data_IF_092825683635
#
_entry.id   IF_092825683635
#
_cell.length_a   1.000
_cell.length_b   1.000
_cell.length_c   1.000
_cell.angle_alpha   90.00
_cell.angle_beta   90.00
_cell.angle_gamma   90.00
#
_symmetry.space_group_name_H-M   'P 1'
#
loop_
_entity.id
_entity.type
_entity.pdbx_description
1 polymer ?
#
# COMPACT_ATOMS: atom_id res chain seq x y z
N UNK A 1 15.18 85.51 -17.97
CA UNK A 1 15.98 85.04 -18.70
C UNK A 1 17.39 84.56 -18.11
N UNK A 2 18.15 83.30 -18.14
CA UNK A 2 19.53 82.64 -17.75
C UNK A 2 20.34 83.08 -16.55
N UNK A 3 20.68 82.13 -15.78
CA UNK A 3 21.29 80.70 -15.81
C UNK A 3 22.26 81.19 -14.39
N UNK A 4 22.31 79.77 -14.24
CA UNK A 4 23.49 79.12 -12.78
C UNK A 4 23.23 79.60 -11.95
N UNK A 5 23.25 78.45 -10.47
CA UNK A 5 24.05 77.70 -10.30
C UNK A 5 25.42 77.65 -9.07
N UNK A 6 25.21 77.30 -7.82
CA UNK A 6 26.10 77.05 -6.94
C UNK A 6 25.59 76.07 -5.53
N UNK A 7 25.61 75.05 -5.78
CA UNK A 7 26.37 73.88 -5.64
C UNK A 7 26.66 74.03 -4.04
N UNK A 8 26.35 73.29 -2.77
CA UNK A 8 26.25 73.12 -1.66
C UNK A 8 26.23 71.43 -1.54
N UNK A 9 27.52 70.85 -0.77
CA UNK A 9 27.87 69.23 -0.44
C UNK A 9 26.62 68.63 -0.15
N UNK A 10 26.11 67.94 -0.13
CA UNK A 10 25.81 67.21 0.75
C UNK A 10 26.32 65.33 0.98
N UNK A 11 27.16 65.45 1.80
CA UNK A 11 28.09 63.67 2.12
C UNK A 11 27.18 63.33 2.40
N UNK A 12 26.40 61.67 1.92
CA UNK A 12 25.81 60.71 2.56
C UNK A 12 26.96 59.47 2.61
N UNK A 13 27.26 59.06 3.73
CA UNK A 13 27.99 57.70 4.30
C UNK A 13 26.76 56.67 4.02
N UNK A 14 27.22 56.17 3.09
CA UNK A 14 26.57 54.49 3.09
C UNK A 14 27.61 53.36 3.56
N UNK A 15 27.29 53.24 4.71
CA UNK A 15 27.51 52.48 5.75
C UNK A 15 27.11 50.76 4.73
N UNK A 16 27.61 50.26 3.95
CA UNK A 16 27.51 48.68 4.14
C UNK A 16 27.71 47.53 4.92
N UNK A 17 26.82 47.33 5.21
CA UNK A 17 26.27 45.96 6.25
C UNK A 17 26.49 44.87 5.60
N UNK A 18 27.54 44.31 5.71
CA UNK A 18 28.04 43.08 4.67
C UNK A 18 27.19 42.12 6.02
N UNK A 19 26.43 41.30 5.76
CA UNK A 19 25.49 40.65 6.19
C UNK A 19 26.48 38.91 6.01
N UNK A 20 26.64 37.59 7.01
CA UNK A 20 27.71 36.97 6.42
C UNK A 20 26.14 36.52 5.46
N UNK A 21 26.81 35.99 4.29
CA UNK A 21 26.25 35.04 3.93
C UNK A 21 26.31 33.90 4.29
N UNK A 22 24.53 33.50 5.37
CA UNK A 22 24.79 31.88 5.77
C UNK A 22 25.26 31.11 4.50
N UNK A 23 26.18 30.29 4.89
CA UNK A 23 26.63 28.92 4.19
C UNK A 23 25.03 28.02 4.10
N UNK A 24 24.85 28.02 2.82
CA UNK A 24 24.01 27.04 2.72
C UNK A 24 24.83 26.31 2.45
N UNK A 25 24.32 24.90 3.23
CA UNK A 25 24.74 23.69 3.63
C UNK A 25 24.70 23.02 1.94
N UNK A 26 25.98 22.60 1.27
CA UNK A 26 25.22 21.88 0.52
C UNK A 26 24.16 20.76 0.36
N UNK A 27 23.61 20.45 -0.46
CA UNK A 27 22.51 19.29 -0.26
C UNK A 27 23.48 18.10 -0.62
N UNK A 28 23.27 17.37 -0.25
CA UNK A 28 23.95 15.92 -0.29
C UNK A 28 23.43 15.67 -1.51
N UNK A 29 24.45 15.42 -2.77
CA UNK A 29 23.85 14.85 -3.97
C UNK A 29 24.10 13.65 -3.88
N UNK A 30 22.93 12.78 -4.26
CA UNK A 30 22.73 11.53 -4.24
C UNK A 30 23.61 10.45 -5.48
N UNK A 31 24.34 9.24 -4.32
CA UNK A 31 24.80 8.19 -5.49
C UNK A 31 24.16 7.09 -5.24
N UNK A 32 24.85 6.40 -6.38
CA UNK A 32 24.83 4.72 -6.65
C UNK A 32 25.88 3.80 -6.70
N UNK A 33 25.63 2.57 -5.92
CA UNK A 33 26.79 1.67 -5.92
C UNK A 33 26.95 1.52 -8.10
N UNK A 34 28.71 1.24 -8.03
CA UNK A 34 28.75 0.86 -9.66
C UNK A 34 27.94 -0.17 -10.27
N UNK A 35 28.01 -1.25 -9.38
CA UNK A 35 27.37 -2.51 -9.83
C UNK A 35 26.21 -2.80 -9.07
N UNK A 36 24.99 -3.22 -9.62
CA UNK A 36 23.85 -3.96 -9.17
C UNK A 36 23.99 -4.53 -7.76
N UNK A 37 23.06 -5.30 -6.78
CA UNK A 37 23.04 -6.65 -6.43
C UNK A 37 23.66 -7.52 -6.88
N UNK A 38 24.25 -8.51 -6.46
CA UNK A 38 24.96 -9.43 -7.38
C UNK A 38 24.85 -10.75 -6.71
N UNK A 39 24.11 -11.98 -7.00
CA UNK A 39 24.16 -12.98 -6.30
C UNK A 39 25.37 -14.05 -7.51
N UNK A 40 26.07 -15.48 -6.76
CA UNK A 40 26.77 -16.43 -7.35
C UNK A 40 25.83 -16.86 -8.75
N UNK A 41 26.67 -17.22 -9.73
CA UNK A 41 26.24 -17.17 -11.00
C UNK A 41 24.91 -18.54 -10.09
N UNK A 42 23.44 -18.13 -11.21
CA UNK A 42 22.12 -18.99 -10.88
C UNK A 42 22.22 -20.38 -10.71
N UNK A 43 22.49 -21.06 -9.59
CA UNK A 43 21.99 -22.43 -9.73
C UNK A 43 20.64 -22.12 -9.95
N UNK A 44 20.11 -22.78 -10.80
CA UNK A 44 19.09 -22.90 -11.81
C UNK A 44 17.96 -23.85 -10.67
N UNK A 45 17.73 -23.38 -9.91
CA UNK A 45 17.06 -24.30 -9.05
C UNK A 45 16.02 -24.51 -10.11
N UNK A 46 16.02 -25.83 -10.27
CA UNK A 46 15.11 -26.67 -10.77
C UNK A 46 13.82 -27.03 -10.18
N UNK A 47 12.97 -26.26 -10.45
CA UNK A 47 11.53 -25.94 -10.02
C UNK A 47 10.74 -27.40 -9.57
N UNK A 48 10.89 -27.83 -8.77
CA UNK A 48 9.94 -28.96 -8.36
C UNK A 48 8.36 -28.79 -8.84
N UNK A 49 8.50 -29.71 -9.79
CA UNK A 49 7.11 -29.91 -10.71
C UNK A 49 5.49 -29.50 -9.96
N UNK A 50 5.05 -28.09 -9.37
CA UNK A 50 4.22 -28.25 -8.15
C UNK A 50 3.06 -29.03 -8.28
N UNK A 51 3.61 -29.94 -6.92
CA UNK A 51 1.97 -30.89 -6.35
C UNK A 51 1.00 -29.92 -6.97
N UNK A 52 -0.21 -30.53 -7.44
CA UNK A 52 -1.35 -29.82 -7.38
C UNK A 52 -2.33 -30.42 -6.50
N UNK A 53 -1.89 -30.31 -5.30
CA UNK A 53 -2.85 -29.57 -4.34
C UNK A 53 -4.13 -28.77 -5.04
N UNK A 54 -5.42 -29.20 -4.73
CA UNK A 54 -6.26 -28.15 -4.99
C UNK A 54 -6.57 -26.88 -4.07
N UNK A 55 -5.53 -25.85 -4.27
CA UNK A 55 -5.68 -24.29 -3.58
C UNK A 55 -7.12 -23.75 -3.27
N UNK A 56 -7.73 -24.01 -2.21
CA UNK A 56 -8.64 -22.66 -2.25
C UNK A 56 -8.23 -21.38 -2.60
N UNK A 57 -9.46 -21.14 -3.54
CA UNK A 57 -9.69 -19.75 -3.84
C UNK A 57 -9.12 -18.85 -2.54
N UNK A 58 -8.38 -18.00 -2.90
CA UNK A 58 -8.58 -16.79 -1.28
C UNK A 58 -9.53 -15.87 -2.04
N UNK A 59 -10.32 -15.43 -0.82
CA UNK A 59 -11.35 -14.17 -1.01
C UNK A 59 -11.11 -12.65 -0.60
N UNK A 60 -10.14 -12.41 -1.80
CA UNK A 60 -9.67 -11.11 -2.05
C UNK A 60 -10.41 -10.50 -2.29
N UNK A 61 -10.46 -9.18 -2.33
CA UNK A 61 -10.94 -7.55 -3.36
C UNK A 61 -10.09 -7.73 -4.18
N UNK A 62 -10.54 -6.93 -5.39
CA UNK A 62 -9.34 -6.61 -6.48
C UNK A 62 -8.04 -6.17 -6.38
N UNK A 63 -7.34 -7.02 -6.44
CA UNK A 63 -5.88 -5.98 -6.23
C UNK A 63 -4.89 -5.48 -6.99
N UNK A 64 -4.08 -4.80 -6.66
CA UNK A 64 -3.18 -3.50 -7.72
C UNK A 64 -1.89 -3.98 -7.22
N UNK A 65 -0.86 -3.68 -8.26
CA UNK A 65 0.13 -4.20 -8.39
C UNK A 65 1.11 -3.04 -9.30
N UNK A 66 2.10 -2.48 -8.75
CA UNK A 66 2.93 -1.15 -9.62
C UNK A 66 4.15 -1.81 -8.98
N UNK A 67 4.77 -1.64 -10.41
CA UNK A 67 6.09 -2.21 -10.77
C UNK A 67 7.11 -1.47 -11.53
N UNK A 68 7.64 -1.20 -10.96
CA UNK A 68 8.88 -0.06 -11.23
C UNK A 68 10.25 -0.92 -11.33
N UNK A 69 10.66 -0.50 -12.40
CA UNK A 69 12.12 -0.78 -12.93
C UNK A 69 13.23 0.61 -13.49
N UNK A 70 13.91 1.10 -13.35
CA UNK A 70 15.11 1.60 -12.78
C UNK A 70 16.21 1.49 -13.71
N UNK A 71 16.86 2.31 -14.37
CA UNK A 71 17.71 2.15 -15.31
C UNK A 71 19.29 1.59 -14.82
N UNK A 72 19.80 0.44 -14.41
CA UNK A 72 20.76 0.44 -13.86
C UNK A 72 22.33 0.31 -14.85
N UNK A 73 22.48 0.05 -15.66
CA UNK A 73 23.33 0.20 -16.64
C UNK A 73 23.06 1.28 -18.41
N UNK A 74 22.30 1.62 -18.05
CA UNK A 74 21.39 2.71 -19.08
C UNK A 74 20.33 1.79 -19.73
N UNK A 75 19.14 2.31 -20.16
CA UNK A 75 17.83 1.97 -20.70
C UNK A 75 17.78 0.81 -21.50
N UNK A 76 18.82 0.49 -22.14
CA UNK A 76 19.08 -0.69 -23.40
C UNK A 76 20.27 -1.91 -22.48
N UNK A 77 20.58 -1.61 -21.21
CA UNK A 77 21.66 -2.48 -20.80
C UNK A 77 21.68 -3.56 -20.35
N UNK A 78 22.55 -4.15 -20.36
CA UNK A 78 22.35 -5.55 -19.99
C UNK A 78 21.92 -6.19 -18.55
N UNK A 79 22.43 -5.42 -17.50
CA UNK A 79 21.16 -5.58 -15.92
C UNK A 79 20.13 -5.11 -16.19
N UNK A 80 20.19 -4.15 -17.06
CA UNK A 80 18.82 -3.16 -16.97
C UNK A 80 17.48 -4.42 -17.54
N UNK A 81 18.43 -4.79 -19.10
CA UNK A 81 17.25 -6.11 -19.40
C UNK A 81 16.91 -7.03 -18.77
N UNK A 82 17.86 -7.52 -17.79
CA UNK A 82 18.09 -8.71 -17.04
C UNK A 82 16.92 -7.97 -15.85
N UNK A 83 17.05 -7.09 -15.28
CA UNK A 83 15.88 -6.87 -13.96
C UNK A 83 14.54 -6.48 -14.36
N UNK A 84 14.21 -6.09 -15.83
CA UNK A 84 13.13 -6.10 -16.24
C UNK A 84 12.41 -7.28 -16.68
N UNK A 85 13.38 -8.44 -16.90
CA UNK A 85 12.77 -10.04 -17.26
C UNK A 85 12.19 -10.24 -15.96
N UNK A 86 13.28 -10.38 -15.16
CA UNK A 86 13.02 -10.74 -14.02
C UNK A 86 11.83 -10.21 -12.98
N UNK A 87 11.22 -8.91 -13.39
CA UNK A 87 10.04 -7.99 -13.08
C UNK A 87 9.26 -8.66 -13.57
N UNK A 88 9.29 -9.41 -15.06
CA UNK A 88 8.47 -9.47 -15.51
C UNK A 88 7.95 -10.77 -15.06
N UNK A 89 8.69 -11.82 -14.63
CA UNK A 89 7.85 -12.93 -13.81
C UNK A 89 6.86 -12.79 -12.49
N UNK A 90 7.44 -11.84 -12.07
CA UNK A 90 6.21 -11.09 -10.65
C UNK A 90 5.52 -10.86 -11.24
N UNK A 91 5.15 -9.91 -12.58
CA UNK A 91 3.78 -9.30 -13.21
C UNK A 91 3.44 -10.87 -13.42
N UNK A 92 3.89 -11.78 -14.10
CA UNK A 92 3.04 -12.69 -15.09
C UNK A 92 2.35 -13.67 -13.40
N UNK A 93 3.06 -13.68 -12.63
CA UNK A 93 2.19 -14.36 -11.52
C UNK A 93 1.35 -13.65 -10.61
N UNK A 94 1.40 -12.01 -10.45
CA UNK A 94 0.29 -11.51 -10.38
C UNK A 94 -0.79 -11.65 -11.07
N UNK A 95 -0.62 -11.58 -12.40
CA UNK A 95 -1.73 -11.33 -13.22
C UNK A 95 -2.49 -12.91 -13.58
N UNK A 96 -1.74 -13.82 -13.06
CA UNK A 96 -2.30 -14.90 -13.27
C UNK A 96 -3.42 -15.16 -12.24
N UNK A 97 -3.06 -14.62 -10.97
CA UNK A 97 -3.64 -14.54 -9.76
C UNK A 97 -5.01 -13.39 -9.67
N UNK A 98 -5.08 -12.65 -10.78
CA UNK A 98 -5.83 -11.66 -11.13
C UNK A 98 -5.72 -10.14 -10.52
N UNK A 99 -4.77 -9.95 -10.67
CA UNK A 99 -3.70 -8.80 -9.92
C UNK A 99 -4.15 -7.56 -11.07
N UNK A 100 -4.66 -6.79 -10.81
CA UNK A 100 -4.19 -5.30 -11.84
C UNK A 100 -2.97 -4.83 -11.75
N UNK A 101 -1.93 -5.08 -12.70
CA UNK A 101 -0.45 -4.66 -12.41
C UNK A 101 0.02 -3.37 -13.50
N UNK A 102 0.56 -2.68 -13.16
CA UNK A 102 1.06 -1.34 -13.54
C UNK A 102 2.42 -1.60 -14.01
N UNK A 103 2.89 -1.35 -15.06
CA UNK A 103 4.18 -1.49 -15.38
C UNK A 103 4.91 -0.11 -15.40
N UNK A 104 5.77 0.41 -14.97
CA UNK A 104 7.09 1.07 -15.15
C UNK A 104 8.12 1.20 -15.70
N UNK A 105 8.77 0.54 -16.17
CA UNK A 105 9.75 0.17 -16.56
C UNK A 105 10.55 1.44 -17.32
N UNK A 106 12.37 1.47 -17.40
CA UNK A 106 13.30 2.82 -17.70
C UNK A 106 12.95 2.19 -19.37
N UNK A 107 12.73 3.07 -20.50
CA UNK A 107 12.96 4.59 -20.13
C UNK A 107 11.76 5.02 -19.84
N UNK A 108 10.65 4.36 -19.47
CA UNK A 108 9.52 4.91 -18.98
C UNK A 108 8.35 4.91 -17.71
N UNK A 109 9.30 5.52 -16.80
CA UNK A 109 8.89 5.31 -15.61
C UNK A 109 8.93 6.65 -15.05
N UNK A 110 8.03 7.00 -15.66
CA UNK A 110 7.33 8.46 -15.26
C UNK A 110 7.14 8.57 -13.82
N UNK A 111 7.54 9.74 -13.17
CA UNK A 111 6.94 9.91 -11.60
C UNK A 111 5.51 10.00 -10.85
N UNK A 112 5.21 11.07 -12.21
CA UNK A 112 3.62 11.58 -11.62
C UNK A 112 3.08 10.10 -12.14
N UNK A 113 3.22 9.55 -13.13
CA UNK A 113 2.35 8.18 -13.26
C UNK A 113 2.30 7.46 -12.43
N UNK A 114 3.46 6.78 -12.29
CA UNK A 114 4.03 5.76 -10.95
C UNK A 114 3.35 6.53 -9.50
N UNK A 115 3.17 7.84 -9.23
CA UNK A 115 2.07 8.71 -8.28
C UNK A 115 0.76 8.16 -8.62
N UNK A 116 0.12 8.30 -9.46
CA UNK A 116 -1.23 8.27 -9.93
C UNK A 116 -1.44 6.64 -9.64
N UNK A 117 -0.84 4.91 -10.57
CA UNK A 117 -0.67 4.33 -10.30
C UNK A 117 -0.95 3.83 -8.48
N UNK A 118 0.02 4.45 -7.96
CA UNK A 118 0.63 3.68 -6.68
C UNK A 118 -1.17 4.29 -5.61
N UNK A 119 -1.47 4.87 -5.86
CA UNK A 119 -2.82 5.30 -5.31
C UNK A 119 -3.97 4.12 -5.31
N UNK A 120 -3.74 3.78 -3.85
CA UNK A 120 -4.51 1.98 -3.16
C UNK A 120 -3.98 1.30 -3.71
N UNK A 121 -2.26 1.29 -3.97
CA UNK A 121 -1.51 -0.22 -5.14
C UNK A 121 -1.52 -0.82 -3.38
N UNK A 122 -2.14 -2.14 -3.77
CA UNK A 122 -1.96 -3.34 -2.57
C UNK A 122 -0.28 -3.55 -2.87
N UNK A 123 0.41 -3.86 -3.98
CA UNK A 123 1.84 -4.16 -3.94
C UNK A 123 2.39 -2.64 -4.45
N UNK A 124 3.91 -3.04 -4.25
CA UNK A 124 4.77 -2.19 -4.75
C UNK A 124 6.19 -2.78 -4.52
N UNK A 125 6.83 -2.70 -6.30
CA UNK A 125 7.61 -3.64 -6.42
C UNK A 125 8.95 -2.06 -7.33
N UNK A 126 10.18 -2.42 -6.91
CA UNK A 126 11.25 -1.66 -7.75
C UNK A 126 12.26 -2.82 -7.60
N UNK A 127 13.05 -2.77 -8.81
CA UNK A 127 14.33 -3.76 -8.95
C UNK A 127 15.00 -2.25 -9.85
N UNK A 128 15.94 -2.15 -9.72
CA UNK A 128 17.10 -1.10 -9.87
C UNK A 128 18.12 -0.53 -9.17
N UNK A 129 18.92 0.80 -8.73
CA UNK A 129 19.94 1.09 -8.19
C UNK A 129 19.53 1.41 -6.70
N UNK A 130 20.57 0.84 -6.10
CA UNK A 130 20.42 1.64 -4.25
C UNK A 130 20.77 3.21 -4.45
N UNK A 131 20.04 3.85 -3.56
CA UNK A 131 20.54 5.11 -3.40
C UNK A 131 21.32 5.23 -1.77
N UNK A 132 22.26 6.13 -2.22
CA UNK A 132 23.15 6.90 -0.37
C UNK A 132 23.40 7.92 -0.90
N UNK A 133 23.30 8.71 0.02
CA UNK A 133 23.31 10.07 0.19
C UNK A 133 24.45 10.42 1.11
N UNK A 134 24.82 10.09 1.96
CA UNK A 134 25.85 10.73 2.51
C UNK A 134 27.20 9.59 2.37
N UNK A 135 28.96 9.61 3.18
CA UNK A 135 30.39 9.07 2.73
C UNK A 135 29.86 7.57 3.14
N UNK A 136 30.47 6.87 2.27
CA UNK A 136 30.93 5.42 2.89
C UNK A 136 31.74 5.20 4.11
N UNK A 137 31.91 4.20 4.70
CA UNK A 137 30.95 3.05 4.56
C UNK A 137 29.55 2.82 5.67
N UNK A 138 29.19 4.26 5.80
CA UNK A 138 27.80 4.19 6.40
C UNK A 138 27.33 5.26 6.44
N UNK A 139 26.91 5.47 5.00
CA UNK A 139 26.05 6.23 4.25
C UNK A 139 24.67 6.04 4.99
N UNK A 140 23.56 7.69 4.72
CA UNK A 140 22.58 7.35 4.56
C UNK A 140 21.73 7.05 4.03
N UNK A 141 20.88 5.86 3.91
CA UNK A 141 20.59 4.91 2.24
C UNK A 141 19.40 5.30 2.07
N UNK A 142 18.33 4.81 0.76
CA UNK A 142 17.05 4.81 0.52
C UNK A 142 17.04 5.36 -0.51
N UNK A 143 15.49 5.63 -1.55
CA UNK A 143 15.33 5.87 -2.54
C UNK A 143 14.62 5.26 -3.60
N UNK A 144 14.04 5.64 -4.86
CA UNK A 144 14.08 4.77 -6.22
C UNK A 144 15.49 5.57 -7.14
N UNK A 145 15.73 5.15 -8.30
CA UNK A 145 16.50 5.45 -9.44
C UNK A 145 15.86 5.25 -10.64
N UNK A 146 15.13 6.76 -11.21
CA UNK A 146 14.40 6.45 -12.05
C UNK A 146 15.13 6.96 -13.85
N UNK A 147 14.73 6.84 -14.43
CA UNK A 147 15.45 7.60 -15.96
C UNK A 147 15.84 9.10 -15.60
N UNK A 148 14.88 9.77 -15.18
CA UNK A 148 15.05 11.35 -15.08
C UNK A 148 15.90 11.88 -13.82
N UNK A 149 15.97 11.05 -12.66
CA UNK A 149 16.66 11.64 -11.50
C UNK A 149 16.21 10.50 -10.21
N UNK A 150 17.15 10.84 -9.05
CA UNK A 150 16.82 10.15 -8.33
C UNK A 150 15.94 10.41 -7.30
N UNK A 151 15.09 9.70 -6.42
CA UNK A 151 13.75 10.04 -5.52
C UNK A 151 14.22 9.76 -4.41
N UNK A 152 14.21 10.67 -3.30
CA UNK A 152 14.49 10.26 -1.33
C UNK A 152 13.48 9.35 -0.86
N UNK A 153 13.83 8.60 -0.35
CA UNK A 153 12.90 8.14 0.81
C UNK A 153 11.34 9.35 1.43
N UNK A 154 11.88 10.84 1.95
CA UNK A 154 10.98 11.58 2.41
C UNK A 154 9.79 11.98 1.15
N UNK A 155 10.47 11.87 -0.31
CA UNK A 155 9.73 12.01 -1.14
C UNK A 155 9.03 11.29 -1.69
N UNK A 156 9.16 9.41 -1.90
CA UNK A 156 8.16 8.54 -2.17
C UNK A 156 7.40 8.39 -0.55
N UNK A 157 7.66 8.64 0.59
CA UNK A 157 7.00 8.60 1.64
C UNK A 157 5.42 9.71 1.62
N UNK A 158 6.16 11.06 0.81
CA UNK A 158 5.29 12.30 0.77
C UNK A 158 4.14 11.97 -0.12
N UNK A 159 4.74 10.98 -1.49
CA UNK A 159 4.22 11.22 -2.34
C UNK A 159 3.11 10.32 -3.00
N UNK A 160 3.82 9.07 -3.01
CA UNK A 160 2.79 7.82 -3.09
C UNK A 160 2.07 7.77 -1.36
N UNK A 161 0.92 7.07 -2.44
CA UNK A 161 -0.50 6.94 -1.45
C UNK A 161 -0.71 5.45 -1.34
N UNK A 162 -0.39 4.53 -1.17
CA UNK A 162 -0.75 2.82 -1.14
C UNK A 162 -1.63 2.48 -0.38
N UNK A 163 -2.07 1.52 -0.48
CA UNK A 163 -3.22 0.80 0.51
C UNK A 163 -2.56 0.40 1.84
N UNK A 164 -3.33 0.52 2.47
CA UNK A 164 -3.16 0.12 4.15
C UNK A 164 -2.94 -1.67 3.92
N UNK A 165 -1.95 -2.09 4.62
CA UNK A 165 -1.18 -3.37 4.68
C UNK A 165 -0.55 -3.70 3.31
N UNK A 166 -0.01 -2.75 2.50
CA UNK A 166 0.54 -2.86 1.08
C UNK A 166 1.99 -3.74 1.47
N UNK A 167 2.23 -4.70 0.91
CA UNK A 167 3.19 -5.59 0.70
C UNK A 167 4.58 -4.81 -0.39
N UNK A 168 5.72 -4.41 -0.08
CA UNK A 168 6.44 -3.82 -0.80
C UNK A 168 8.08 -4.94 -0.73
N UNK A 169 8.05 -5.33 -2.33
CA UNK A 169 9.44 -6.38 -2.40
C UNK A 169 10.61 -5.16 -3.40
N UNK A 170 11.54 -4.96 -2.58
CA UNK A 170 12.74 -4.25 -3.33
C UNK A 170 14.55 -4.97 -3.70
N UNK A 171 14.34 -4.67 -4.82
CA UNK A 171 16.03 -5.30 -5.25
C UNK A 171 16.59 -4.32 -5.62
N UNK A 172 17.83 -3.59 -4.55
CA UNK A 172 18.33 -2.76 -4.64
C UNK A 172 19.70 -3.10 -3.96
N UNK A 173 21.04 -2.31 -3.97
CA UNK A 173 21.92 -1.93 -2.93
C UNK A 173 21.44 -1.55 -1.87
N UNK A 174 21.88 -1.74 -0.38
CA UNK A 174 21.62 -1.15 0.87
C UNK A 174 20.19 -1.93 0.90
N UNK A 175 19.28 -1.96 0.28
CA UNK A 175 17.77 -2.73 0.66
C UNK A 175 18.23 -3.59 1.18
N UNK A 176 18.32 -4.83 1.30
CA UNK A 176 18.95 -6.12 2.15
C UNK A 176 19.60 -5.87 2.95
N UNK A 177 20.84 -4.78 3.24
CA UNK A 177 21.70 -4.45 3.92
C UNK A 177 23.17 -4.64 3.49
N UNK A 178 23.64 -5.62 2.57
CA UNK A 178 24.59 -4.88 1.57
C UNK A 178 24.88 -4.29 0.21
N UNK A 179 26.25 -4.03 -0.15
CA UNK A 179 25.99 -2.99 -1.47
C UNK A 179 27.36 -3.77 -1.98
N UNK A 180 27.37 -3.65 -3.72
CA UNK A 180 28.65 -4.07 -4.07
C UNK A 180 29.60 -2.94 -3.86
N UNK A 181 29.75 -2.06 -3.42
CA UNK A 181 30.62 -1.19 -2.94
C UNK A 181 30.97 -1.07 -1.54
N UNK A 182 30.41 -1.80 -0.73
CA UNK A 182 31.17 -2.22 0.23
C UNK A 182 32.51 -2.36 0.70
N UNK A 183 33.80 -1.53 1.16
CA UNK A 183 35.14 -1.70 1.65
C UNK A 183 34.95 -2.54 2.81
N UNK A 184 34.38 -3.01 3.50
CA UNK A 184 34.55 -3.13 4.80
C UNK A 184 33.14 -4.37 5.00
N UNK A 185 33.57 -5.70 5.73
CA UNK A 185 32.44 -6.35 6.12
C UNK A 185 31.25 -5.53 7.13
N UNK A 186 30.13 -5.86 6.41
CA UNK A 186 28.71 -5.30 7.16
C UNK A 186 28.70 -6.12 8.07
N UNK A 187 28.38 -5.25 9.36
CA UNK A 187 28.24 -5.84 10.52
C UNK A 187 26.41 -6.05 10.66
N UNK A 188 25.82 -7.26 11.05
CA UNK A 188 24.30 -6.85 11.52
C UNK A 188 24.17 -5.77 11.95
N UNK A 189 24.17 -4.92 12.75
CA UNK A 189 24.01 -3.49 13.10
C UNK A 189 23.93 -2.57 12.29
N UNK A 190 24.76 -2.55 11.13
CA UNK A 190 24.49 -1.69 10.04
C UNK A 190 23.69 -2.21 8.87
N UNK A 191 23.36 -3.40 8.96
CA UNK A 191 22.34 -4.22 7.60
C UNK A 191 21.06 -4.08 8.63
N UNK A 192 21.05 -4.21 9.62
CA UNK A 192 19.72 -3.48 10.52
C UNK A 192 19.63 -2.23 10.34
N UNK A 193 19.96 -1.53 10.28
CA UNK A 193 19.94 -0.18 10.11
C UNK A 193 19.75 0.32 8.38
N UNK A 194 20.62 -0.12 7.94
CA UNK A 194 20.26 -0.09 6.35
C UNK A 194 18.66 -0.34 5.68
N UNK A 195 18.69 -1.80 6.31
CA UNK A 195 16.99 -2.21 6.18
C UNK A 195 16.01 -1.60 6.73
N UNK A 196 16.34 -1.15 7.89
CA UNK A 196 15.70 -0.08 8.39
C UNK A 196 15.57 1.06 8.00
N UNK A 197 16.52 1.75 7.44
CA UNK A 197 16.54 3.09 6.49
C UNK A 197 15.61 2.94 5.26
N UNK A 198 15.63 1.83 4.69
CA UNK A 198 14.84 1.65 3.29
C UNK A 198 13.57 1.17 3.36
N UNK A 199 13.27 0.32 4.22
CA UNK A 199 11.97 -0.18 4.45
C UNK A 199 10.86 1.03 5.38
N UNK A 200 11.50 2.03 6.11
CA UNK A 200 10.72 3.26 6.83
C UNK A 200 9.62 3.90 6.23
N UNK A 201 9.76 4.51 4.97
CA UNK A 201 9.15 5.51 4.16
C UNK A 201 7.77 4.89 4.05
N UNK A 202 7.90 3.31 3.83
CA UNK A 202 6.86 2.35 3.35
C UNK A 202 6.15 2.12 4.41
N UNK A 203 6.50 1.75 5.84
CA UNK A 203 6.11 1.75 6.84
C UNK A 203 5.12 2.76 7.96
N UNK A 204 5.73 3.93 7.29
CA UNK A 204 5.14 5.62 7.69
C UNK A 204 3.57 5.38 6.81
N UNK A 205 3.96 4.72 5.43
CA UNK A 205 2.71 4.71 4.71
C UNK A 205 1.73 3.85 5.12
N UNK A 206 1.66 2.93 6.26
CA UNK A 206 1.25 1.67 6.58
C UNK A 206 1.36 0.40 5.83
N UNK A 207 2.45 0.74 5.21
CA UNK A 207 2.65 -1.27 4.66
C UNK A 207 2.87 -2.17 5.65
N UNK A 208 2.27 -3.51 5.36
CA UNK A 208 2.29 -4.65 6.15
C UNK A 208 3.65 -5.61 6.21
N UNK A 209 3.98 -5.38 4.95
CA UNK A 209 5.38 -5.99 4.65
C UNK A 209 6.28 -5.67 3.73
N UNK A 210 7.36 -5.84 3.83
CA UNK A 210 9.09 -5.49 2.91
C UNK A 210 9.54 -6.87 3.14
N UNK A 211 9.86 -6.87 1.52
CA UNK A 211 10.80 -8.05 1.26
C UNK A 211 12.05 -7.02 0.48
N UNK A 212 13.32 -7.32 0.85
CA UNK A 212 14.43 -7.10 0.13
C UNK A 212 15.05 -8.68 -0.45
N UNK A 213 15.90 -8.46 -1.71
CA UNK A 213 16.23 -10.23 -2.61
C UNK A 213 17.05 -9.40 -3.48
N UNK A 214 18.25 -9.94 -3.43
CA UNK A 214 18.89 -9.70 -4.76
C UNK A 214 18.98 -11.26 -5.78
N UNK A 215 18.07 -12.00 -5.57
CA UNK A 215 17.78 -12.88 -6.80
C UNK A 215 16.62 -12.61 -7.36
N UNK A 216 17.02 -13.19 -8.95
CA UNK A 216 16.10 -12.83 -9.92
C UNK A 216 14.84 -12.86 -9.77
N UNK A 217 14.42 -14.20 -9.16
CA UNK A 217 13.36 -15.20 -9.09
C UNK A 217 12.30 -14.48 -8.06
N UNK A 218 13.22 -14.32 -6.92
CA UNK A 218 12.48 -14.00 -5.52
C UNK A 218 11.04 -13.48 -5.26
N UNK A 219 11.18 -12.49 -6.24
CA UNK A 219 9.90 -11.54 -6.01
C UNK A 219 8.59 -12.29 -7.01
N UNK A 220 9.01 -13.66 -7.94
CA UNK A 220 7.84 -14.04 -8.06
C UNK A 220 7.21 -15.18 -7.18
N UNK A 221 8.70 -16.00 -6.77
CA UNK A 221 8.49 -16.78 -5.81
C UNK A 221 7.59 -16.31 -4.56
N UNK A 222 8.05 -14.98 -3.96
CA UNK A 222 7.41 -14.13 -2.57
C UNK A 222 6.02 -14.45 -3.24
N UNK A 223 5.48 -13.83 -4.23
CA UNK A 223 3.52 -13.36 -4.63
C UNK A 223 3.03 -15.31 -4.97
N UNK A 224 3.81 -16.13 -5.68
CA UNK A 224 3.33 -17.37 -5.74
C UNK A 224 2.88 -17.30 -3.92
N UNK A 225 4.10 -18.10 -3.26
CA UNK A 225 4.05 -18.31 -1.98
C UNK A 225 2.64 -17.80 -1.57
N UNK A 226 2.44 -16.41 -1.50
CA UNK A 226 1.08 -15.62 -1.16
C UNK A 226 0.08 -15.85 -1.61
N UNK A 227 0.08 -16.25 -2.22
CA UNK A 227 -1.48 -16.73 -3.26
C UNK A 227 -1.44 -18.32 -3.00
N UNK A 228 -0.15 -18.56 -2.30
CA UNK A 228 -0.75 -19.94 -1.41
C UNK A 228 -1.29 -20.21 -0.30
N UNK A 229 -1.96 -19.09 0.07
CA UNK A 229 -2.21 -18.70 1.55
C UNK A 229 -1.32 -18.78 2.96
N UNK A 230 0.45 -19.23 2.05
CA UNK A 230 1.04 -18.71 2.98
C UNK A 230 1.30 -17.50 3.57
N UNK A 231 1.95 -17.14 5.50
CA UNK A 231 1.56 -16.50 5.61
C UNK A 231 3.19 -15.38 5.20
N UNK A 232 3.02 -14.22 5.60
CA UNK A 232 4.44 -12.99 5.45
C UNK A 232 5.48 -13.91 5.45
N UNK A 233 5.90 -14.38 7.05
CA UNK A 233 6.81 -14.97 7.45
C UNK A 233 7.29 -16.31 6.70
N UNK A 234 6.25 -17.36 6.61
CA UNK A 234 6.62 -18.35 5.71
C UNK A 234 6.52 -18.49 3.90
N UNK A 235 6.31 -17.39 3.48
CA UNK A 235 6.63 -16.53 2.37
C UNK A 235 8.82 -16.91 2.22
N UNK A 236 8.64 -15.62 3.24
CA UNK A 236 10.04 -16.01 3.40
C UNK A 236 11.18 -17.06 3.52
N UNK A 237 10.41 -17.92 4.27
CA UNK A 237 11.02 -19.04 5.17
C UNK A 237 10.72 -20.17 3.45
N UNK A 238 10.14 -20.27 2.63
CA UNK A 238 10.05 -20.97 1.64
C UNK A 238 10.44 -20.58 0.11
N UNK A 239 11.38 -19.56 0.42
CA UNK A 239 12.47 -19.43 -0.62
C UNK A 239 13.68 -20.23 -0.89
N UNK A 240 13.84 -20.56 -2.00
CA UNK A 240 15.08 -21.22 -1.99
C UNK A 240 16.66 -20.93 -1.02
N UNK A 241 16.88 -19.56 -0.85
CA UNK A 241 18.06 -18.80 -0.59
C UNK A 241 17.91 -19.35 1.20
N UNK A 242 16.73 -18.94 1.73
CA UNK A 242 16.57 -19.00 2.98
C UNK A 242 17.18 -20.68 3.62
N UNK A 243 18.07 -20.30 5.15
CA UNK A 243 18.67 -20.65 5.56
C UNK A 243 18.47 -20.21 7.26
N UNK A 244 17.99 -20.86 8.05
CA UNK A 244 17.79 -20.44 9.54
C UNK A 244 19.20 -20.43 10.02
N UNK A 245 20.04 -20.89 9.76
CA UNK A 245 21.09 -20.70 10.70
C UNK A 245 22.12 -19.26 10.11
N UNK A 246 21.69 -19.03 8.87
CA UNK A 246 21.91 -17.26 8.24
C UNK A 246 21.30 -16.50 8.29
N UNK A 247 20.07 -16.70 9.07
CA UNK A 247 18.81 -15.96 9.33
C UNK A 247 18.72 -14.94 10.83
N UNK A 248 19.06 -13.68 10.53
CA UNK A 248 19.27 -13.17 11.88
C UNK A 248 17.83 -12.46 12.28
N UNK A 249 16.75 -12.85 13.76
CA UNK A 249 15.74 -12.26 13.87
C UNK A 249 15.99 -11.25 14.68
N UNK A 250 15.75 -9.91 14.67
CA UNK A 250 15.84 -8.35 15.53
C UNK A 250 14.30 -7.86 14.67
N UNK A 251 14.54 -6.67 15.63
CA UNK A 251 13.51 -5.43 15.19
C UNK A 251 13.54 -4.19 14.21
N UNK A 252 12.17 -3.55 13.81
CA UNK A 252 12.55 -2.90 12.88
C UNK A 252 13.02 -1.34 14.08
N UNK A 253 14.35 -0.50 13.32
CA UNK A 253 14.97 0.58 14.43
C UNK A 253 13.80 1.31 14.39
N UNK A 254 13.39 1.93 13.89
CA UNK A 254 11.77 3.17 13.94
C UNK A 254 10.61 2.49 14.04
N UNK A 255 10.27 0.96 13.99
CA UNK A 255 8.78 0.84 14.02
C UNK A 255 9.12 -0.90 15.31
N UNK A 256 9.74 -1.10 16.57
CA UNK A 256 10.49 -1.73 16.87
C UNK A 256 9.43 -3.02 17.39
N UNK A 257 7.69 -2.58 17.32
CA UNK A 257 7.10 -3.58 17.13
C UNK A 257 6.88 -4.69 15.87
N UNK A 258 7.58 -4.19 14.64
CA UNK A 258 7.63 -4.75 13.68
C UNK A 258 8.57 -6.13 13.77
N UNK A 259 8.99 -7.09 13.35
CA UNK A 259 9.81 -8.18 12.98
C UNK A 259 10.39 -7.98 12.20
N UNK A 260 12.13 -8.12 12.37
CA UNK A 260 12.79 -7.81 11.03
C UNK A 260 14.08 -9.26 11.12
N UNK A 261 13.97 -9.48 9.77
CA UNK A 261 14.61 -11.28 9.81
C UNK A 261 16.07 -10.54 8.36
N UNK A 262 17.11 -10.48 9.01
CA UNK A 262 18.18 -10.81 7.81
C UNK A 262 18.60 -11.90 7.57
N UNK A 263 18.48 -11.74 6.70
CA UNK A 263 19.81 -13.36 6.15
C UNK A 263 20.64 -12.54 4.99
N UNK A 264 21.84 -13.39 5.26
CA UNK A 264 23.12 -13.63 4.94
C UNK A 264 23.67 -14.43 4.11
N UNK A 265 24.88 -14.51 3.52
CA UNK A 265 25.76 -15.37 2.89
C UNK A 265 27.33 -15.05 2.80
N UNK A 266 28.03 -15.73 2.96
CA UNK A 266 29.45 -15.92 3.01
C UNK A 266 29.72 -15.75 1.86
N UNK A 267 29.45 -15.18 0.65
CA UNK A 267 29.74 -14.88 -0.41
C UNK A 267 30.82 -13.65 -0.85
N UNK A 268 31.66 -13.58 -1.61
CA UNK A 268 31.91 -12.45 -2.26
C UNK A 268 32.98 -11.44 -1.05
N UNK A 269 34.15 -10.94 -1.15
CA UNK A 269 34.57 -10.22 -0.15
C UNK A 269 33.78 -8.53 -0.28
N UNK A 270 33.58 -7.81 0.65
CA UNK A 270 34.02 -8.41 2.12
C UNK A 270 32.77 -9.36 2.58
N UNK A 271 33.08 -10.37 3.51
CA UNK A 271 31.97 -11.00 3.79
C UNK A 271 31.77 -10.67 5.21
N UNK A 272 30.04 -10.69 6.12
CA UNK A 272 29.12 -11.48 4.93
C UNK A 272 28.55 -10.22 4.24
N UNK A 273 27.80 -11.19 2.90
CA UNK A 273 26.85 -10.41 2.33
C UNK A 273 25.01 -10.94 2.49
N UNK A 274 24.78 -9.00 3.28
CA UNK A 274 23.46 -9.47 3.46
C UNK A 274 22.11 -9.21 2.23
N UNK A 275 21.89 -9.87 2.07
CA UNK A 275 21.23 -10.16 0.39
C UNK A 275 19.78 -10.46 0.63
N UNK A 276 19.59 -10.68 1.61
CA UNK A 276 17.76 -10.87 1.48
C UNK A 276 16.92 -10.65 3.44
N UNK A 277 15.98 -10.03 3.14
CA UNK A 277 15.52 -9.40 4.27
C UNK A 277 13.76 -9.25 4.36
N UNK A 278 13.60 -9.60 5.58
CA UNK A 278 11.85 -9.52 6.07
C UNK A 278 11.71 -8.11 7.10
N UNK A 279 10.70 -7.41 6.75
CA UNK A 279 10.11 -6.78 7.83
C UNK A 279 8.63 -6.96 7.89
N UNK A 280 7.73 -7.25 8.82
CA UNK A 280 6.66 -7.35 9.00
C UNK A 280 5.85 -8.22 10.20
N UNK A 281 4.76 -7.76 10.47
CA UNK A 281 3.95 -9.33 11.01
C UNK A 281 4.24 -10.46 10.32
N UNK A 282 5.19 -11.93 10.76
CA UNK A 282 5.11 -13.21 9.97
C UNK A 282 4.06 -13.80 10.21
N UNK A 283 2.93 -13.44 10.47
CA UNK A 283 1.74 -14.32 10.89
C UNK A 283 0.39 -13.89 9.64
N UNK A 284 1.14 -12.93 9.03
CA UNK A 284 -0.38 -12.50 8.32
C UNK A 284 -0.33 -12.64 6.96
N UNK A 285 -1.37 -13.41 6.54
CA UNK A 285 -1.87 -13.65 4.91
C UNK A 285 -2.66 -12.55 4.05
N UNK A 286 -2.41 -12.66 2.71
CA UNK A 286 -3.21 -11.77 1.89
C UNK A 286 -4.88 -11.51 2.62
N UNK A 287 -5.37 -12.81 2.89
CA UNK A 287 -6.35 -12.03 3.26
C UNK A 287 -6.58 -11.36 4.75
N UNK A 288 -5.62 -11.61 5.63
CA UNK A 288 -5.62 -10.85 6.47
C UNK A 288 -5.14 -9.39 6.46
N UNK A 289 -4.09 -8.99 5.52
CA UNK A 289 -4.21 -8.06 5.04
C UNK A 289 -4.89 -6.77 4.09
N UNK A 290 -5.19 -8.16 3.12
CA UNK A 290 -6.58 -7.20 2.42
C UNK A 290 -7.97 -7.75 2.32
N UNK A 291 -8.69 -8.21 3.46
CA UNK A 291 -9.93 -8.51 3.56
C UNK A 291 -11.17 -7.54 2.74
N UNK A 292 -12.09 -8.21 1.94
CA UNK A 292 -12.75 -7.22 1.20
C UNK A 292 -14.03 -6.57 2.11
N UNK A 293 -14.61 -5.49 1.66
CA UNK A 293 -15.29 -4.61 2.20
C UNK A 293 -17.05 -5.15 2.43
N UNK A 294 -17.46 -4.68 2.98
CA UNK A 294 -19.07 -5.15 3.19
C UNK A 294 -19.64 -4.00 2.37
N UNK A 295 -20.49 -4.30 1.74
CA UNK A 295 -21.21 -3.39 0.93
C UNK A 295 -22.81 -3.13 1.02
N UNK A 296 -23.32 -2.26 1.48
CA UNK A 296 -24.83 -1.79 1.96
C UNK A 296 -25.49 -0.63 0.05
N UNK A 297 -26.11 -1.72 -0.51
CA UNK A 297 -27.01 -1.05 -1.54
C UNK A 297 -27.61 0.61 -1.27
N UNK A 298 -28.43 0.61 -0.23
CA UNK A 298 -28.56 1.97 0.62
C UNK A 298 -28.24 1.96 2.01
N UNK A 299 -27.47 2.92 2.40
CA UNK A 299 -26.89 3.14 3.83
C UNK A 299 -27.84 4.02 4.74
N UNK A 300 -29.05 4.60 3.85
CA UNK A 300 -30.11 5.25 4.98
C UNK A 300 -31.04 4.83 3.92
N UNK A 301 -32.33 4.46 4.28
CA UNK A 301 -34.03 3.93 4.36
C UNK A 301 -34.65 5.12 4.65
N UNK A 302 -35.14 6.10 3.79
CA UNK A 302 -36.34 7.31 4.22
C UNK A 302 -37.93 6.82 4.31
N UNK A 303 -38.31 6.80 4.86
CA UNK A 303 -40.15 6.78 4.76
C UNK A 303 -40.84 8.19 5.25
N UNK A 304 -41.55 8.20 4.68
CA UNK A 304 -42.35 9.47 4.80
C UNK A 304 -44.22 8.73 5.07
N UNK A 305 -44.84 8.69 6.01
CA UNK A 305 -46.48 8.22 5.89
C UNK A 305 -47.12 9.27 6.82
N UNK A 306 -48.41 8.69 6.56
CA UNK A 306 -49.76 9.36 7.29
C UNK A 306 -50.35 8.74 8.30
N UNK A 307 -51.04 9.31 9.14
CA UNK A 307 -51.19 8.20 10.33
C UNK A 307 -52.03 6.73 9.97
N UNK A 308 -52.66 7.11 9.21
CA UNK A 308 -53.85 5.88 8.76
C UNK A 308 -53.01 5.23 7.26
N UNK A 309 -51.53 5.42 6.85
CA UNK A 309 -51.07 4.86 5.43
C UNK A 309 -50.86 3.36 6.24
N UNK A 310 -50.61 2.46 4.98
CA UNK A 310 -50.01 1.36 4.54
C UNK A 310 -48.35 1.26 5.10
N UNK A 311 -48.24 0.54 5.70
CA UNK A 311 -46.54 0.11 5.95
C UNK A 311 -45.71 0.45 4.55
N UNK A 312 -44.67 0.72 4.67
CA UNK A 312 -43.91 0.75 3.20
C UNK A 312 -42.69 -0.03 3.64
N UNK A 313 -42.23 -0.83 2.53
CA UNK A 313 -41.17 -1.55 2.86
C UNK A 313 -39.83 -1.19 1.65
N UNK A 314 -38.79 -1.31 2.41
CA UNK A 314 -37.52 -1.14 0.80
C UNK A 314 -36.89 -1.78 1.19
N UNK A 315 -35.74 -2.77 -0.33
CA UNK A 315 -35.24 -3.78 -0.04
C UNK A 315 -33.80 -3.32 0.14
N UNK A 316 -32.99 -3.74 0.95
CA UNK A 316 -31.55 -3.40 0.70
C UNK A 316 -30.64 -4.61 0.46
N UNK A 317 -29.89 -4.49 -0.01
CA UNK A 317 -28.51 -5.56 -0.76
C UNK A 317 -27.38 -5.33 0.30
N UNK A 318 -27.08 -6.42 0.96
CA UNK A 318 -25.63 -6.42 1.86
C UNK A 318 -24.77 -7.59 0.68
N UNK A 319 -23.70 -7.02 0.37
CA UNK A 319 -22.90 -8.01 -0.35
C UNK A 319 -21.21 -7.51 0.22
N UNK A 320 -20.30 -8.63 -0.72
CA UNK A 320 -18.92 -8.22 -0.09
C UNK A 320 -18.50 -7.47 -1.40
N UNK A 321 -17.26 -6.63 -1.75
CA UNK A 321 -16.86 -5.70 -2.67
C UNK A 321 -16.45 -6.83 -3.76
N UNK A 322 -15.68 -8.09 -3.42
CA UNK A 322 -15.54 -8.98 -3.87
C UNK A 322 -16.76 -9.85 -4.86
N UNK A 323 -17.99 -9.82 -4.51
CA UNK A 323 -18.88 -10.73 -4.49
C UNK A 323 -19.00 -12.15 -3.91
N UNK A 324 -17.94 -12.58 -2.72
CA UNK A 324 -18.23 -13.79 -2.15
C UNK A 324 -19.50 -13.41 -1.17
N UNK A 325 -19.98 -14.65 -1.43
CA UNK A 325 -20.94 -15.13 -0.07
C UNK A 325 -21.30 -15.43 1.54
N UNK A 326 -21.85 -14.82 1.86
CA UNK A 326 -21.41 -14.76 3.55
C UNK A 326 -22.71 -14.48 4.49
N UNK A 327 -22.92 -15.07 5.32
CA UNK A 327 -23.87 -15.13 6.34
C UNK A 327 -23.95 -13.36 7.30
N UNK A 328 -24.80 -12.48 6.98
CA UNK A 328 -25.05 -11.34 8.13
C UNK A 328 -25.96 -12.19 9.65
N UNK A 329 -25.98 -11.32 10.55
CA UNK A 329 -26.65 -10.49 11.38
C UNK A 329 -26.80 -9.04 11.22
N UNK A 330 -27.91 -8.40 12.21
CA UNK A 330 -28.46 -7.14 11.91
C UNK A 330 -29.30 -7.19 13.52
N UNK A 331 -28.99 -5.79 14.00
CA UNK A 331 -29.42 -5.45 15.31
C UNK A 331 -29.55 -3.88 15.47
N UNK A 332 -30.76 -3.57 15.98
CA UNK A 332 -30.93 -1.94 16.16
C UNK A 332 -29.77 -1.26 17.31
N UNK A 333 -28.68 -0.21 16.60
CA UNK A 333 -28.44 0.26 17.68
C UNK A 333 -29.34 0.93 18.91
N UNK A 334 -29.09 0.62 19.95
CA UNK A 334 -30.28 0.50 20.62
C UNK A 334 -31.90 0.25 21.12
N UNK A 335 -32.57 0.93 21.57
CA UNK A 335 -34.11 0.32 21.21
C UNK A 335 -34.84 -0.15 20.19
N UNK A 336 -35.26 -1.44 20.07
CA UNK A 336 -36.02 -1.39 18.60
C UNK A 336 -37.25 -0.65 18.92
N UNK A 337 -37.11 0.50 18.47
CA UNK A 337 -38.91 1.22 17.47
C UNK A 337 -40.28 0.20 17.34
N UNK A 338 -41.69 0.41 17.78
CA UNK A 338 -42.24 -0.68 17.22
C UNK A 338 -42.83 -0.01 15.81
N UNK A 339 -42.51 0.88 14.89
CA UNK A 339 -42.64 1.85 13.84
C UNK A 339 -41.57 0.90 13.21
N UNK A 340 -40.81 0.01 13.18
CA UNK A 340 -39.58 -0.90 12.86
C UNK A 340 -39.79 -2.06 12.61
N UNK A 341 -39.95 -2.84 11.18
CA UNK A 341 -39.34 -3.80 10.97
C UNK A 341 -38.42 -4.42 10.26
N UNK A 342 -37.40 -5.46 10.33
CA UNK A 342 -36.67 -5.82 9.23
C UNK A 342 -35.99 -7.28 9.60
N UNK A 343 -35.47 -7.84 8.16
CA UNK A 343 -34.84 -9.22 8.34
C UNK A 343 -33.67 -9.18 9.49
N UNK A 344 -33.64 -9.74 10.51
CA UNK A 344 -32.96 -9.65 11.56
C UNK A 344 -31.23 -10.25 11.38
N UNK A 345 -31.49 -11.59 10.17
CA UNK A 345 -30.50 -12.17 9.57
C UNK A 345 -30.42 -12.79 8.20
N UNK A 346 -29.43 -13.11 7.45
CA UNK A 346 -30.09 -13.58 5.96
C UNK A 346 -28.04 -13.62 5.98
N UNK A 347 -28.74 -14.02 4.08
CA UNK A 347 -26.97 -14.46 3.75
C UNK A 347 -26.73 -13.40 2.34
N UNK A 348 -25.91 -12.95 1.98
CA UNK A 348 -25.75 -11.84 0.92
C UNK A 348 -26.20 -12.36 -0.31
N UNK A 349 -26.88 -13.18 -0.85
CA UNK A 349 -27.79 -13.69 -1.83
C UNK A 349 -29.20 -13.31 -1.65
N UNK A 350 -29.29 -13.00 -0.50
CA UNK A 350 -30.56 -12.57 -0.24
C UNK A 350 -30.61 -10.83 0.31
N UNK A 351 -31.77 -9.88 0.08
CA UNK A 351 -31.88 -8.75 0.31
C UNK A 351 -32.43 -8.60 1.81
N UNK A 352 -32.28 -7.92 2.45
CA UNK A 352 -33.10 -7.25 3.99
C UNK A 352 -33.98 -6.78 3.73
N UNK A 353 -34.93 -6.78 4.22
CA UNK A 353 -36.37 -5.62 4.33
C UNK A 353 -36.36 -5.38 5.13
N UNK A 354 -36.76 -4.47 4.69
CA UNK A 354 -37.09 -2.90 5.87
C UNK A 354 -38.46 -2.64 5.89
N UNK A 355 -39.37 -3.02 6.80
CA UNK A 355 -40.56 -2.24 6.96
C UNK A 355 -40.42 -1.74 7.71
N UNK A 356 -40.89 -0.09 7.50
CA UNK A 356 -41.78 0.97 8.52
C UNK A 356 -43.28 1.17 7.88
N UNK A 357 -43.24 1.53 9.35
CA UNK A 357 -44.90 1.03 9.88
C UNK A 357 -45.23 2.82 10.24
N UNK A 358 -46.76 2.94 10.41
CA UNK A 358 -47.26 4.24 11.11
C UNK A 358 -46.95 4.48 12.46
N UNK A 359 -46.16 5.64 12.73
CA UNK A 359 -46.05 5.93 14.25
C UNK A 359 -47.41 6.69 14.85
N UNK A 360 -47.65 6.66 16.13
CA UNK A 360 -48.51 7.01 17.35
C UNK A 360 -49.02 8.69 17.24
N UNK A 361 -47.23 9.31 16.49
CA UNK A 361 -47.48 10.88 16.70
C UNK A 361 -46.76 11.44 15.57
N UNK A 362 -47.09 12.59 15.02
CA UNK A 362 -46.15 13.03 14.27
C UNK A 362 -45.25 13.49 14.53
N UNK A 363 -43.86 13.46 13.41
CA UNK A 363 -42.22 14.13 14.27
C UNK A 363 -41.92 13.07 13.10
N UNK A 364 -40.24 12.94 13.30
CA UNK A 364 -39.57 12.84 12.61
C UNK A 364 -38.77 11.66 13.48
N UNK A 365 -38.69 10.50 12.98
CA UNK A 365 -37.95 9.21 14.26
C UNK A 365 -36.81 8.55 13.54
N UNK A 366 -35.76 8.36 13.96
CA UNK A 366 -34.45 7.75 13.33
C UNK A 366 -33.90 6.61 13.73
N UNK A 367 -33.53 5.71 13.41
CA UNK A 367 -32.92 4.53 14.20
C UNK A 367 -31.76 3.77 13.26
N UNK A 368 -30.43 3.56 13.82
CA UNK A 368 -29.85 2.79 13.05
C UNK A 368 -29.98 1.28 13.06
N UNK A 369 -29.69 0.43 12.24
CA UNK A 369 -29.85 -0.79 12.40
C UNK A 369 -28.13 -1.14 12.24
N UNK A 370 -27.43 -1.94 13.03
CA UNK A 370 -26.16 -2.25 12.68
C UNK A 370 -26.25 -3.70 12.16
N UNK A 371 -25.23 -4.10 10.61
CA UNK A 371 -25.54 -5.19 10.20
C UNK A 371 -23.60 -5.54 10.09
N UNK A 372 -23.46 -6.38 10.90
CA UNK A 372 -22.12 -7.65 11.34
C UNK A 372 -22.32 -9.03 10.15
N UNK A 373 -20.86 -8.85 9.73
CA UNK A 373 -20.93 -10.46 8.90
C UNK A 373 -20.86 -11.63 10.23
N UNK A 374 -21.14 -12.76 9.91
CA UNK A 374 -20.86 -13.51 10.63
C UNK A 374 -20.53 -15.01 9.98
N UNK A 375 -18.82 -15.47 10.54
CA UNK A 375 -17.80 -16.43 9.28
C UNK A 375 -16.79 -15.61 8.54
N UNK A 376 -16.84 -14.43 8.65
CA UNK A 376 -16.28 -13.68 7.20
C UNK A 376 -15.59 -12.46 8.08
N UNK A 377 -13.99 -12.50 7.69
CA UNK A 377 -13.45 -11.08 8.21
C UNK A 377 -14.03 -9.91 7.09
N UNK A 378 -14.71 -9.05 7.33
CA UNK A 378 -14.78 -7.69 6.04
C UNK A 378 -14.05 -6.49 6.79
N UNK A 379 -13.45 -5.55 6.09
CA UNK A 379 -12.48 -4.56 6.37
C UNK A 379 -13.23 -3.09 6.79
N UNK A 380 -14.58 -3.18 6.90
CA UNK A 380 -15.21 -2.41 7.76
C UNK A 380 -16.54 -2.86 7.64
N UNK A 381 -16.73 -3.87 8.43
CA UNK A 381 -17.52 -4.25 9.32
C UNK A 381 -17.41 -3.54 10.89
N UNK A 382 -18.28 -3.57 11.46
CA UNK A 382 -19.97 -3.59 11.26
C UNK A 382 -20.04 -1.79 10.15
N UNK A 383 -21.27 -2.48 9.38
CA UNK A 383 -21.92 -1.63 8.38
C UNK A 383 -23.42 -0.77 9.59
N UNK A 384 -23.29 0.44 8.78
CA UNK A 384 -24.55 1.15 10.02
C UNK A 384 -25.95 1.41 8.70
N UNK A 385 -26.60 1.51 8.29
CA UNK A 385 -28.03 1.37 7.67
C UNK A 385 -29.20 2.81 8.54
N UNK A 386 -29.20 3.86 8.23
CA UNK A 386 -30.17 4.94 8.55
C UNK A 386 -31.37 4.77 8.42
N UNK A 387 -32.28 4.64 9.33
CA UNK A 387 -33.88 4.44 8.87
C UNK A 387 -34.49 5.45 9.57
N UNK A 388 -34.88 6.50 8.31
CA UNK A 388 -35.72 7.62 8.95
C UNK A 388 -37.36 7.42 8.73
N UNK A 389 -38.41 8.24 9.79
CA UNK A 389 -39.24 7.85 9.45
C UNK A 389 -40.02 9.16 9.28
N UNK A 390 -40.39 9.77 8.75
CA UNK A 390 -41.14 11.13 8.78
C UNK A 390 -42.82 10.66 9.08
N UNK A 391 -43.07 10.94 10.17
CA UNK A 391 -44.87 11.15 10.07
C UNK A 391 -45.20 12.05 10.44
N UNK A 392 -46.32 12.51 9.14
CA UNK A 392 -47.32 13.69 8.92
C UNK A 392 -48.70 13.26 8.99
N UNK A 393 -49.78 14.32 9.42
CA UNK A 393 -50.89 14.38 9.59
C UNK A 393 -51.55 14.02 7.99
N UNK A 394 -50.74 14.59 6.98
CA UNK A 394 -51.34 14.27 5.71
C UNK A 394 -49.98 14.95 5.07
N UNK A 395 -49.92 14.05 3.71
CA UNK A 395 -48.74 14.05 2.31
C UNK A 395 -49.64 15.43 1.69
N UNK A 396 -49.24 16.67 0.77
CA UNK A 396 -49.86 16.70 0.26
C UNK A 396 -48.94 16.75 -1.39
N UNK A 397 -50.05 16.26 -2.32
CA UNK A 397 -49.30 15.44 -3.24
C UNK A 397 -49.56 16.76 -4.04
N UNK A 398 -48.23 17.38 -4.96
CA UNK A 398 -48.65 18.77 -5.68
C UNK A 398 -48.32 17.86 -7.15
N UNK A 399 -49.58 17.69 -7.59
CA UNK A 399 -49.53 17.25 -9.29
C UNK A 399 -48.93 18.14 -9.95
N UNK A 400 -47.78 18.14 -10.40
CA UNK A 400 -47.28 19.17 -11.78
C UNK A 400 -47.68 17.78 -12.82
N UNK A 401 -48.99 19.21 -13.73
CA UNK A 401 -49.49 18.20 -14.99
C UNK A 401 -47.84 18.44 -15.90
N UNK A 402 -47.78 16.98 -16.62
CA UNK A 402 -47.06 17.06 -17.59
C UNK A 402 -47.52 17.72 -19.01
N UNK A 403 -46.76 19.13 -19.42
CA UNK A 403 -47.10 19.19 -20.36
C UNK A 403 -46.70 18.74 -21.53
N UNK A 404 -47.22 17.65 -22.48
CA UNK A 404 -46.27 17.22 -23.72
C UNK A 404 -46.35 18.55 -24.32
N UNK A 405 -45.52 18.75 -25.22
CA UNK A 405 -45.39 19.31 -26.19
C UNK A 405 -45.64 18.78 -27.78
#
# INVERSE_FOLDING_TARGET
MMKRRVFGCLLILLILLAFPTANAAQALQPRTPDLPPQTPQEVQQTESAPQTSALTALNLPPLKAVLIVGPIDGDNGSWTRQEIANMELAAQELEKNGVTVYRFYTPNNNWEQIKAAANGAHFLFYRGHGIYWSDMPYPTVGGFGLKDRMYSSAEIQRDLKLAKNAIVMIYACFSAGSASNDTIPVTQAEARRRVGEYSQPFFALGAGGYFADWFGNAFQQYVRFLFEDKTLGQAYQAFGDYEAGKTVQTTHPAFPSLPMWLGYDEWYEPKPQWNNAFVGDPNQTLESLFPPAMQVSSPAVVAMLESASVSQTASVRITASNGATFNWNATVVGSKPAWLTFTASGSSVQPMQITVQPASGTGTYEVQIQVNPVGMTLSNAPQIITVRLIQVNQIHRVMIPLILR
#
